data_IF_109688477175
#
_entry.id   IF_109688477175
#
_cell.length_a   1.000
_cell.length_b   1.000
_cell.length_c   1.000
_cell.angle_alpha   90.00
_cell.angle_beta   90.00
_cell.angle_gamma   90.00
#
_symmetry.space_group_name_H-M   'P 1'
#
loop_
_entity.id
_entity.type
_entity.pdbx_description
1 polymer ?
#
# COMPACT_ATOMS: atom_id res chain seq x y z
N UNK A 1 5.62 -22.69 16.58
CA UNK A 1 4.33 -22.36 15.66
C UNK A 1 4.85 -21.38 14.51
N UNK A 2 4.43 -22.15 13.88
CA UNK A 2 4.71 -21.35 12.18
C UNK A 2 4.53 -19.86 12.57
N UNK A 3 3.82 -19.44 12.90
CA UNK A 3 3.66 -17.53 13.03
C UNK A 3 5.40 -17.18 13.55
N UNK A 4 5.53 -18.18 14.86
CA UNK A 4 6.86 -17.58 15.47
C UNK A 4 7.77 -17.46 14.55
N UNK A 5 7.89 -18.98 13.76
CA UNK A 5 9.30 -19.13 12.85
C UNK A 5 9.11 -17.87 11.62
N UNK A 6 8.29 -17.55 10.86
CA UNK A 6 8.02 -16.45 10.26
C UNK A 6 8.80 -15.30 10.47
N UNK A 7 8.03 -15.04 11.95
CA UNK A 7 8.25 -13.56 12.47
C UNK A 7 9.44 -13.28 13.04
N UNK A 8 10.22 -14.36 13.52
CA UNK A 8 11.50 -14.13 14.29
C UNK A 8 12.79 -15.18 13.47
N UNK A 9 12.67 -15.56 12.39
CA UNK A 9 14.43 -16.73 11.81
C UNK A 9 14.44 -16.35 10.64
N UNK A 10 12.82 -15.93 9.64
CA UNK A 10 13.57 -16.02 8.22
C UNK A 10 14.10 -14.83 8.00
N UNK A 11 14.03 -14.00 8.80
CA UNK A 11 14.55 -11.97 8.58
C UNK A 11 16.16 -11.63 9.27
N UNK A 12 15.93 -12.11 10.43
CA UNK A 12 17.11 -12.07 11.59
C UNK A 12 18.47 -12.51 11.51
N UNK A 13 18.10 -13.77 11.09
CA UNK A 13 19.86 -14.54 11.02
C UNK A 13 20.20 -14.51 9.61
N UNK A 14 19.68 -13.76 8.03
CA UNK A 14 20.19 -14.26 7.06
C UNK A 14 20.75 -12.87 6.37
N UNK A 15 20.60 -11.66 7.09
CA UNK A 15 20.67 -10.35 6.33
C UNK A 15 21.25 -9.27 7.07
N UNK A 16 21.28 -9.54 8.53
CA UNK A 16 21.57 -8.25 9.39
C UNK A 16 20.25 -7.18 9.61
N UNK A 17 19.28 -7.32 8.92
CA UNK A 17 18.63 -6.04 9.04
C UNK A 17 17.46 -6.33 9.65
N UNK A 18 17.15 -5.84 10.46
CA UNK A 18 16.56 -5.65 11.85
C UNK A 18 14.83 -5.06 10.87
N UNK A 19 14.57 -5.64 9.81
CA UNK A 19 13.05 -5.20 9.72
C UNK A 19 12.11 -6.11 9.83
N UNK A 20 10.86 -5.88 10.26
CA UNK A 20 10.09 -6.46 10.91
C UNK A 20 9.40 -7.32 9.09
N UNK A 21 8.58 -8.50 9.08
CA UNK A 21 7.80 -8.93 8.46
C UNK A 21 6.85 -8.03 8.08
N UNK A 22 5.68 -7.17 8.83
CA UNK A 22 4.86 -5.91 8.50
C UNK A 22 5.78 -5.09 7.54
N UNK A 23 7.21 -4.50 7.98
CA UNK A 23 7.84 -3.69 7.38
C UNK A 23 7.87 -4.18 5.75
N UNK A 24 8.41 -5.14 5.79
CA UNK A 24 8.73 -6.00 4.53
C UNK A 24 7.76 -5.86 3.68
N UNK A 25 6.27 -6.71 3.83
CA UNK A 25 4.95 -6.46 3.60
C UNK A 25 4.78 -5.26 2.63
N UNK A 26 4.84 -4.42 3.77
CA UNK A 26 4.52 -2.62 3.11
C UNK A 26 5.11 -2.35 2.17
N UNK A 27 6.38 -2.43 2.07
CA UNK A 27 7.54 -2.29 1.23
C UNK A 27 7.01 -2.85 -0.01
N UNK A 28 6.81 -4.18 -0.06
CA UNK A 28 6.29 -4.91 -1.34
C UNK A 28 4.72 -4.74 -1.66
N UNK A 29 4.23 -4.24 -0.92
CA UNK A 29 2.95 -3.73 -1.63
C UNK A 29 3.33 -2.42 -2.11
N UNK A 30 4.16 -1.63 -1.49
CA UNK A 30 4.42 0.12 -2.16
C UNK A 30 5.30 0.09 -3.78
N UNK A 31 6.29 -1.22 -3.74
CA UNK A 31 6.86 -1.58 -4.82
C UNK A 31 6.19 -2.12 -6.04
N UNK A 32 4.79 -3.07 -5.86
CA UNK A 32 3.80 -3.22 -6.68
C UNK A 32 3.29 -2.14 -7.33
N UNK A 33 3.08 -1.22 -6.44
CA UNK A 33 1.86 -0.34 -6.72
C UNK A 33 2.36 0.54 -7.19
N UNK A 34 4.19 1.16 -7.08
CA UNK A 34 4.72 1.60 -8.26
C UNK A 34 5.15 2.07 -9.35
N UNK A 35 4.85 3.10 -10.56
CA UNK A 35 4.97 3.24 -11.49
C UNK A 35 6.34 2.70 -11.83
N UNK A 36 6.53 2.14 -13.10
CA UNK A 36 7.94 1.60 -13.27
C UNK A 36 8.36 -0.12 -12.69
N UNK A 37 7.21 -0.58 -11.87
CA UNK A 37 7.52 -1.90 -11.30
C UNK A 37 7.38 -2.99 -12.34
N UNK A 38 8.00 -3.69 -12.93
CA UNK A 38 7.89 -4.95 -13.98
C UNK A 38 6.86 -5.59 -13.61
N UNK A 39 6.32 -6.02 -11.86
CA UNK A 39 5.50 -6.71 -11.44
C UNK A 39 3.86 -6.82 -12.12
N UNK A 40 3.73 -5.34 -12.28
CA UNK A 40 2.17 -5.72 -12.31
C UNK A 40 2.29 -5.60 -14.22
N UNK A 41 3.17 -5.47 -14.77
CA UNK A 41 3.49 -5.51 -16.67
C UNK A 41 2.32 -6.97 -16.70
N UNK A 42 2.67 -8.11 -15.81
CA UNK A 42 2.09 -9.41 -15.91
C UNK A 42 0.47 -9.58 -15.30
N UNK A 43 -0.02 -9.97 -16.18
CA UNK A 43 -1.88 -9.89 -15.97
C UNK A 43 -2.05 -10.89 -14.80
N UNK A 44 -2.04 -10.29 -13.21
CA UNK A 44 -1.46 -11.65 -12.50
C UNK A 44 -1.90 -10.66 -10.72
N UNK A 45 -2.40 -9.74 -10.98
CA UNK A 45 -2.87 -8.77 -10.30
C UNK A 45 -3.21 -9.76 -9.09
N UNK A 46 -4.53 -10.00 -9.16
CA UNK A 46 -5.19 -11.26 -8.18
C UNK A 46 -4.47 -12.11 -7.58
N UNK A 47 -3.75 -12.93 -7.91
CA UNK A 47 -2.48 -13.74 -7.44
C UNK A 47 -1.48 -12.98 -6.40
N UNK A 48 -0.95 -12.00 -7.00
CA UNK A 48 -0.65 -10.98 -6.24
C UNK A 48 -1.14 -10.65 -4.88
N UNK A 49 -2.56 -10.01 -5.05
CA UNK A 49 -2.92 -9.42 -4.11
C UNK A 49 -3.74 -10.81 -2.74
N UNK A 50 -3.81 -12.14 -3.79
CA UNK A 50 -4.31 -13.07 -2.85
C UNK A 50 -2.81 -13.07 -1.78
N UNK A 51 -1.57 -13.54 -2.13
CA UNK A 51 -0.66 -14.03 -1.72
C UNK A 51 0.11 -12.78 -0.52
N UNK A 52 -0.57 -11.38 -1.03
CA UNK A 52 -0.29 -10.30 0.37
C UNK A 52 -1.64 -11.08 1.45
N UNK A 53 -2.69 -10.55 0.95
CA UNK A 53 -3.61 -11.28 2.15
C UNK A 53 -2.97 -12.67 2.89
N UNK A 54 -2.92 -13.75 2.50
CA UNK A 54 -2.23 -14.77 3.12
C UNK A 54 -1.04 -14.86 3.36
N UNK A 55 0.26 -14.32 3.18
CA UNK A 55 1.09 -13.27 4.16
C UNK A 55 0.83 -12.35 5.07
N UNK A 56 0.04 -11.35 5.23
CA UNK A 56 -0.65 -10.76 5.96
C UNK A 56 -1.37 -11.20 7.21
N UNK A 57 -2.38 -12.50 6.99
CA UNK A 57 -2.34 -13.48 8.19
C UNK A 57 -1.18 -13.55 9.04
N UNK A 58 0.02 -13.80 9.03
CA UNK A 58 1.05 -14.00 9.41
C UNK A 58 1.41 -13.12 10.24
N UNK A 59 0.81 -11.76 9.89
CA UNK A 59 1.49 -10.50 11.23
C UNK A 59 1.13 -10.54 11.92
N UNK A 60 2.04 -10.28 12.83
CA UNK A 60 1.27 -10.34 14.33
C UNK A 60 1.47 -9.14 14.31
N UNK A 61 2.31 -8.18 14.01
CA UNK A 61 2.08 -6.19 14.45
C UNK A 61 1.47 -5.69 13.25
N UNK A 62 -0.24 -5.73 13.18
CA UNK A 62 -0.29 -5.08 11.76
C UNK A 62 -0.49 -3.43 12.29
N UNK A 63 -0.13 -3.47 12.90
CA UNK A 63 -0.55 -2.17 13.02
C UNK A 63 0.74 -1.27 12.75
N UNK A 64 2.47 -1.82 12.66
CA UNK A 64 3.15 -1.45 11.97
C UNK A 64 3.43 -1.52 10.43
N UNK A 65 2.69 -2.63 10.77
CA UNK A 65 2.35 -3.02 8.55
C UNK A 65 1.66 -1.60 8.46
N UNK A 66 0.69 -1.09 8.93
CA UNK A 66 -0.27 0.08 8.64
C UNK A 66 0.30 1.28 8.80
N UNK A 67 1.32 1.66 9.46
CA UNK A 67 2.10 2.44 10.21
C UNK A 67 3.32 2.76 8.80
N UNK A 68 3.80 1.85 8.29
CA UNK A 68 4.50 1.87 6.89
C UNK A 68 4.11 1.92 6.11
N UNK A 69 3.02 1.20 5.91
CA UNK A 69 2.06 1.42 4.11
C UNK A 69 1.57 2.59 3.86
N UNK A 70 0.79 3.45 5.06
CA UNK A 70 0.37 4.58 5.01
C UNK A 70 1.26 5.92 4.97
N UNK A 71 3.16 5.73 5.07
CA UNK A 71 3.60 6.29 5.24
C UNK A 71 3.85 6.51 3.83
N UNK A 72 4.29 5.13 3.12
CA UNK A 72 5.03 4.85 1.65
C UNK A 72 4.00 5.11 0.52
N UNK A 73 2.32 4.99 0.61
CA UNK A 73 1.41 5.53 -0.24
C UNK A 73 1.19 6.71 0.06
N UNK A 74 1.18 7.45 1.20
CA UNK A 74 1.40 8.84 1.07
C UNK A 74 2.16 9.38 0.11
N UNK A 75 3.91 8.96 -0.14
CA UNK A 75 4.72 9.22 -0.62
C UNK A 75 4.65 9.23 -2.07
N UNK A 76 4.41 7.76 -2.37
CA UNK A 76 3.58 7.44 -3.88
C UNK A 76 2.47 8.69 -4.15
N UNK A 77 1.80 8.90 -3.33
CA UNK A 77 0.55 9.52 -3.70
C UNK A 77 1.07 11.14 -4.61
N UNK A 78 1.89 11.77 -3.55
CA UNK A 78 2.35 13.08 -3.58
C UNK A 78 3.26 12.98 -4.75
N UNK A 79 4.25 11.89 -5.33
CA UNK A 79 5.19 12.13 -6.11
C UNK A 79 4.36 11.55 -7.38
N UNK A 80 2.85 11.49 -7.46
CA UNK A 80 2.48 10.76 -8.46
C UNK A 80 2.62 9.55 -9.33
N UNK A 81 3.23 8.62 -8.34
CA UNK A 81 3.79 7.59 -8.79
C UNK A 81 3.30 6.45 -8.57
N UNK A 82 2.02 6.17 -8.69
CA UNK A 82 0.93 5.18 -8.19
C UNK A 82 0.95 4.67 -10.01
N UNK A 83 0.74 3.42 -9.94
CA UNK A 83 0.53 2.38 -10.99
C UNK A 83 -0.81 2.66 -11.28
N UNK A 84 -1.42 2.66 -10.60
CA UNK A 84 -3.78 2.81 -10.97
C UNK A 84 -4.19 2.85 -9.48
N UNK A 85 -4.63 3.50 -9.62
CA UNK A 85 -6.08 3.70 -8.69
C UNK A 85 -6.86 2.83 -8.48
N UNK A 86 -7.27 1.62 -9.49
CA UNK A 86 -7.72 0.58 -8.82
C UNK A 86 -7.05 -0.67 -8.64
N UNK A 87 -5.83 -0.75 -8.06
CA UNK A 87 -5.20 -1.42 -8.24
C UNK A 87 -4.89 -1.35 -6.32
N UNK A 88 -4.60 0.03 -5.68
CA UNK A 88 -4.62 0.84 -4.53
C UNK A 88 -6.11 0.24 -4.04
N UNK A 89 -7.16 0.80 -4.66
CA UNK A 89 -8.36 0.32 -4.00
C UNK A 89 -8.86 -0.98 -3.60
N UNK A 90 -8.31 -1.70 -4.72
CA UNK A 90 -8.44 -3.19 -4.32
C UNK A 90 -7.93 -3.98 -3.36
N UNK A 91 -6.68 -3.50 -3.44
CA UNK A 91 -5.44 -4.16 -2.22
C UNK A 91 -6.71 -3.50 -0.67
N UNK A 92 -6.69 -1.91 -0.45
CA UNK A 92 -7.04 -1.39 0.85
C UNK A 92 -8.90 -1.97 0.78
N UNK A 93 -9.70 -2.74 0.09
CA UNK A 93 -10.73 -3.46 0.28
C UNK A 93 -10.53 -4.57 0.99
N UNK A 94 -9.49 -5.07 0.52
CA UNK A 94 -9.30 -6.43 1.04
C UNK A 94 -8.38 -6.42 2.66
N UNK A 95 -7.85 -5.32 2.48
CA UNK A 95 -7.86 -4.86 4.54
C UNK A 95 -8.90 -4.28 4.65
N UNK A 96 -9.93 -4.14 4.61
CA UNK A 96 -11.16 -3.44 4.78
C UNK A 96 -11.90 -4.47 5.42
N UNK A 97 -12.17 -5.37 4.59
CA UNK A 97 -13.17 -6.78 4.46
C UNK A 97 -12.41 -7.78 5.69
N UNK A 98 -11.40 -7.80 5.88
CA UNK A 98 -10.47 -8.24 6.98
C UNK A 98 -10.20 -7.64 8.31
N UNK A 99 -10.04 -6.29 8.02
CA UNK A 99 -9.47 -5.65 9.39
C UNK A 99 -10.58 -4.28 9.87
N UNK A 100 -11.56 -4.25 9.18
CA UNK A 100 -13.01 -3.60 9.48
C UNK A 100 -12.52 -1.98 8.77
N UNK A 101 -13.33 -0.96 8.66
CA UNK A 101 -13.69 0.04 8.42
C UNK A 101 -12.46 0.88 9.20
N UNK A 102 -12.24 1.09 10.40
CA UNK A 102 -11.28 1.62 11.29
C UNK A 102 -10.00 2.10 10.91
N UNK A 103 -9.40 0.69 10.08
CA UNK A 103 -7.82 0.15 9.96
C UNK A 103 -7.56 0.96 8.64
N UNK A 104 -8.91 0.70 7.64
CA UNK A 104 -8.34 1.67 6.34
C UNK A 104 -8.57 3.01 6.17
N UNK A 105 -9.56 3.28 6.96
CA UNK A 105 -10.05 5.02 7.33
C UNK A 105 -9.09 5.65 6.64
N UNK A 106 -7.67 6.10 7.20
CA UNK A 106 -6.62 6.84 6.56
C UNK A 106 -6.10 6.57 5.78
N UNK A 107 -6.34 5.63 5.01
CA UNK A 107 -5.71 5.30 3.48
C UNK A 107 -6.62 5.58 2.54
N UNK A 108 -8.38 5.87 2.96
CA UNK A 108 -9.17 5.95 1.77
C UNK A 108 -9.02 7.47 2.06
N UNK A 109 -8.45 8.14 3.24
CA UNK A 109 -8.94 9.51 3.15
C UNK A 109 -7.31 10.24 3.11
N UNK A 110 -6.41 9.55 2.86
CA UNK A 110 -4.92 10.28 1.42
C UNK A 110 -5.66 9.90 0.24
N UNK A 111 -6.15 8.86 -0.38
CA UNK A 111 -6.34 8.86 -1.87
C UNK A 111 -7.85 9.99 -1.66
N UNK A 112 -8.53 10.41 -1.10
CA UNK A 112 -9.64 10.89 -1.17
C UNK A 112 -9.00 12.63 -1.34
N UNK A 113 -7.91 12.97 -0.36
CA UNK A 113 -7.44 14.00 -0.52
C UNK A 113 -6.48 14.38 -1.63
N UNK A 114 -5.75 13.74 -2.11
CA UNK A 114 -4.98 13.78 -3.34
C UNK A 114 -6.36 13.87 -4.41
N UNK A 115 -7.24 13.10 -4.95
CA UNK A 115 -8.17 13.49 -5.74
C UNK A 115 -8.84 14.66 -5.20
N UNK A 116 -9.14 14.93 -4.46
CA UNK A 116 -9.78 16.78 -4.31
C UNK A 116 -8.72 17.67 -4.88
N UNK A 117 -7.49 17.02 -3.92
CA UNK A 117 -6.49 18.43 -4.67
C UNK A 117 -6.17 18.99 -6.55
N UNK A 118 -6.05 17.33 -6.70
CA UNK A 118 -5.71 17.47 -8.43
C UNK A 118 -7.10 18.09 -9.08
N UNK A 119 -8.27 17.98 -8.23
CA UNK A 119 -9.25 18.21 -9.41
C UNK A 119 -9.19 20.40 -8.70
N UNK A 120 -9.05 20.66 -7.83
CA UNK A 120 -8.88 21.89 -7.30
C UNK A 120 -8.13 22.70 -8.40
N UNK A 121 -6.61 21.85 -8.44
CA UNK A 121 -5.72 22.52 -9.04
C UNK A 121 -6.10 22.64 -10.83
N UNK A 122 -7.50 21.33 -11.23
CA UNK A 122 -8.05 21.44 -12.32
C UNK A 122 -9.02 23.05 -12.73
N UNK A 123 -9.29 23.05 -11.64
CA UNK A 123 -10.26 23.58 -12.23
C UNK A 123 -9.87 25.46 -11.91
N UNK A 124 -9.08 25.49 -10.80
CA UNK A 124 -8.11 27.07 -10.79
C UNK A 124 -7.35 27.18 -11.56
N UNK A 125 -6.58 26.40 -13.17
CA UNK A 125 -6.08 26.49 -13.82
C UNK A 125 -6.99 26.62 -15.37
N UNK A 126 -8.54 26.20 -15.12
CA UNK A 126 -9.62 26.28 -16.14
C UNK A 126 -9.46 28.15 -15.93
N UNK A 127 -10.15 28.64 -14.81
CA UNK A 127 -10.27 29.86 -14.43
C UNK A 127 -9.25 30.71 -15.12
N UNK A 128 -7.86 30.52 -15.03
CA UNK A 128 -6.72 31.45 -14.99
C UNK A 128 -7.08 31.70 -16.35
N UNK A 129 -7.24 30.53 -17.54
CA UNK A 129 -7.61 30.47 -18.90
C UNK A 129 -8.37 30.93 -19.59
N UNK A 130 -9.39 31.33 -18.65
CA UNK A 130 -9.97 31.81 -19.25
C UNK A 130 -10.72 33.20 -18.65
N UNK A 131 -9.56 33.46 -17.94
CA UNK A 131 -9.49 35.43 -17.58
C UNK A 131 -8.19 36.36 -18.31
#
# INVERSE_FOLDING_TARGET
GYAKFVNQNLLSKTTGITMTLAEILARYCDTLLRKGSKAVKNDNWNEKLKNIMIIFNYVNNKDVFMKFYQKMLRKCLIDQLSVSDSYEESLISEFKNKCGYEYTSKLEQLIRDIQLSEDLTKQYRTYEKNT
#
